data_IF_516096336750
#
_entry.id   IF_516096336750
#
_cell.length_a   1.000
_cell.length_b   1.000
_cell.length_c   1.000
_cell.angle_alpha   90.00
_cell.angle_beta   90.00
_cell.angle_gamma   90.00
#
_symmetry.space_group_name_H-M   'P 1'
#
loop_
_entity.id
_entity.type
_entity.pdbx_description
1 polymer ?
#
# COMPACT_ATOMS: atom_id res chain seq x y z
N UNK A 1 18.08 3.11 -6.39
CA UNK A 1 18.10 2.23 -5.81
C UNK A 1 16.42 2.07 -6.41
N UNK A 2 15.30 1.02 -6.99
CA UNK A 2 15.42 0.16 -8.11
C UNK A 2 14.69 0.33 -8.95
N UNK A 3 14.58 0.38 -10.27
CA UNK A 3 14.33 0.46 -11.50
C UNK A 3 13.39 -0.89 -11.76
N UNK A 4 12.26 -0.82 -11.89
CA UNK A 4 11.50 -2.27 -12.25
C UNK A 4 11.24 -2.19 -13.79
N UNK A 5 12.27 -3.26 -13.95
CA UNK A 5 12.28 -3.64 -15.91
C UNK A 5 11.03 -4.56 -15.99
N UNK A 6 10.39 -4.76 -16.67
CA UNK A 6 8.95 -5.32 -17.52
C UNK A 6 9.74 -6.03 -18.15
N UNK A 7 10.05 -7.23 -18.80
CA UNK A 7 10.39 -7.97 -19.50
C UNK A 7 9.06 -8.68 -20.10
N UNK A 8 8.01 -7.96 -20.82
CA UNK A 8 7.32 -9.01 -21.45
C UNK A 8 7.97 -9.82 -22.74
N UNK A 9 7.95 -11.39 -22.37
CA UNK A 9 8.89 -11.83 -23.87
C UNK A 9 7.32 -12.48 -24.60
N UNK A 10 7.28 -12.00 -25.99
CA UNK A 10 6.08 -12.34 -26.95
C UNK A 10 7.07 -13.32 -27.79
N UNK A 11 6.43 -14.68 -27.55
CA UNK A 11 6.94 -15.89 -28.51
C UNK A 11 6.13 -15.51 -30.13
N UNK A 12 6.86 -15.55 -30.80
CA UNK A 12 6.58 -15.37 -32.03
C UNK A 12 6.73 -16.54 -32.96
N UNK A 13 5.63 -17.45 -33.32
CA UNK A 13 6.03 -18.74 -34.18
C UNK A 13 6.46 -18.94 -35.37
N UNK A 14 7.13 -19.55 -36.10
CA UNK A 14 7.70 -19.24 -37.22
C UNK A 14 6.91 -20.47 -38.06
N UNK A 15 6.45 -20.43 -38.62
CA UNK A 15 5.75 -21.63 -39.75
C UNK A 15 6.85 -22.32 -40.91
N UNK A 16 7.31 -22.82 -41.22
CA UNK A 16 7.92 -23.67 -42.04
C UNK A 16 7.62 -24.72 -43.72
N UNK A 17 7.12 -23.88 -44.26
CA UNK A 17 6.19 -24.86 -45.69
C UNK A 17 7.10 -26.09 -45.68
N UNK A 18 6.35 -27.20 -46.21
CA UNK A 18 7.01 -28.28 -46.72
C UNK A 18 6.61 -28.21 -48.34
N UNK A 19 7.17 -28.29 -49.34
CA UNK A 19 6.72 -28.14 -50.99
C UNK A 19 7.23 -29.58 -51.01
N UNK A 20 5.85 -30.29 -51.83
CA UNK A 20 5.68 -31.43 -52.72
C UNK A 20 6.58 -31.72 -53.44
N UNK A 21 7.34 -32.11 -54.13
CA UNK A 21 7.54 -32.68 -55.24
C UNK A 21 7.15 -33.79 -55.80
N UNK A 22 6.17 -33.82 -57.09
CA UNK A 22 5.42 -35.32 -57.64
C UNK A 22 6.84 -35.39 -59.23
N UNK A 23 7.43 -36.78 -59.23
CA UNK A 23 7.61 -36.90 -60.63
C UNK A 23 7.10 -38.03 -60.97
N UNK A 24 6.80 -37.78 -62.48
CA UNK A 24 5.60 -38.35 -63.44
C UNK A 24 6.38 -39.20 -64.25
N UNK A 25 6.44 -40.67 -64.04
CA UNK A 25 6.74 -41.73 -65.45
C UNK A 25 5.61 -42.10 -66.53
N UNK A 26 6.03 -41.73 -67.19
CA UNK A 26 5.05 -42.27 -68.18
C UNK A 26 4.67 -43.93 -68.75
N UNK A 27 4.06 -44.61 -69.40
CA UNK A 27 4.16 -45.75 -69.65
C UNK A 27 4.40 -45.67 -71.16
N UNK A 28 5.22 -47.22 -71.43
CA UNK A 28 5.38 -47.53 -72.72
C UNK A 28 5.44 -49.27 -72.71
N UNK A 29 4.69 -49.75 -72.95
CA UNK A 29 4.66 -51.36 -73.41
C UNK A 29 5.17 -51.85 -74.44
N UNK A 30 5.63 -53.00 -73.80
CA UNK A 30 6.11 -54.43 -75.25
C UNK A 30 6.31 -55.27 -74.83
N UNK A 31 4.92 -56.54 -75.50
CA UNK A 31 5.04 -57.61 -75.01
C UNK A 31 6.18 -58.58 -75.84
N UNK A 32 6.92 -60.11 -75.85
CA UNK A 32 6.30 -61.14 -76.14
C UNK A 32 6.12 -61.61 -75.32
N UNK A 33 6.02 -63.09 -75.23
CA UNK A 33 6.02 -63.88 -74.67
C UNK A 33 7.02 -65.13 -74.95
N UNK A 34 7.59 -65.84 -74.21
CA UNK A 34 7.30 -67.57 -74.12
C UNK A 34 8.26 -68.36 -73.02
N UNK A 35 7.85 -68.90 -72.07
CA UNK A 35 8.03 -69.67 -71.25
C UNK A 35 8.04 -71.11 -71.72
N UNK A 36 8.76 -72.55 -71.91
CA UNK A 36 9.47 -72.84 -70.45
C UNK A 36 10.62 -72.96 -70.41
N UNK A 37 11.14 -73.89 -69.11
CA UNK A 37 10.80 -74.51 -67.95
C UNK A 37 11.62 -74.74 -67.13
N UNK A 38 11.24 -74.89 -65.24
CA UNK A 38 12.54 -75.35 -64.53
C UNK A 38 13.13 -75.39 -63.76
N UNK A 39 14.06 -74.93 -62.77
CA UNK A 39 14.13 -75.19 -61.44
C UNK A 39 13.98 -74.54 -60.20
N UNK A 40 12.91 -74.38 -59.37
CA UNK A 40 13.41 -74.44 -57.86
C UNK A 40 14.79 -73.40 -57.35
N UNK A 41 14.52 -72.40 -56.34
CA UNK A 41 13.92 -72.21 -54.48
C UNK A 41 13.24 -71.07 -54.14
N UNK A 42 12.68 -70.76 -53.16
CA UNK A 42 11.82 -70.02 -52.47
C UNK A 42 12.21 -68.83 -52.02
N UNK A 43 11.56 -67.75 -51.78
CA UNK A 43 11.51 -66.79 -51.06
C UNK A 43 12.62 -65.53 -51.05
N UNK A 44 12.10 -64.52 -51.08
CA UNK A 44 12.23 -62.62 -50.71
C UNK A 44 12.22 -62.88 -49.04
N UNK A 45 12.85 -61.96 -48.70
CA UNK A 45 13.65 -61.47 -47.20
C UNK A 45 12.61 -61.56 -45.69
N UNK A 46 13.14 -62.16 -44.68
CA UNK A 46 13.08 -62.07 -43.36
C UNK A 46 13.30 -60.47 -42.72
N UNK A 47 12.98 -59.20 -42.56
CA UNK A 47 13.80 -58.92 -41.96
C UNK A 47 12.39 -57.48 -41.22
N UNK A 48 11.42 -57.46 -41.79
CA UNK A 48 10.29 -56.93 -41.43
C UNK A 48 9.06 -56.82 -39.81
N UNK A 49 9.55 -58.64 -39.32
CA UNK A 49 8.79 -58.14 -38.25
C UNK A 49 9.45 -57.92 -36.71
N UNK A 50 10.98 -57.96 -36.95
CA UNK A 50 11.43 -57.40 -35.49
C UNK A 50 11.15 -55.89 -35.14
N UNK A 51 11.56 -54.87 -36.45
CA UNK A 51 11.23 -53.22 -36.42
C UNK A 51 9.84 -52.86 -35.79
N UNK A 52 9.00 -53.65 -35.94
CA UNK A 52 7.30 -53.60 -36.20
C UNK A 52 6.88 -53.30 -34.92
N UNK A 53 7.43 -54.70 -34.21
CA UNK A 53 7.19 -55.08 -32.53
C UNK A 53 7.70 -53.75 -31.30
N UNK A 54 9.15 -53.44 -32.31
CA UNK A 54 9.74 -52.14 -31.46
C UNK A 54 8.47 -50.52 -31.74
N UNK A 55 8.24 -50.54 -32.35
CA UNK A 55 7.42 -49.16 -32.91
C UNK A 55 6.10 -49.33 -31.98
N UNK A 56 5.89 -50.51 -32.28
CA UNK A 56 4.36 -50.44 -31.39
C UNK A 56 4.25 -50.66 -29.86
N UNK A 57 5.42 -50.78 -29.28
CA UNK A 57 5.77 -50.55 -27.66
C UNK A 57 6.11 -49.18 -27.65
N UNK A 58 7.13 -48.86 -27.98
CA UNK A 58 7.37 -47.19 -28.18
C UNK A 58 6.04 -46.75 -28.32
N UNK A 59 5.54 -46.48 -29.29
CA UNK A 59 3.85 -45.98 -29.12
C UNK A 59 3.23 -45.87 -28.11
N UNK A 60 2.86 -46.96 -27.54
CA UNK A 60 2.10 -47.30 -26.41
C UNK A 60 2.79 -46.36 -24.83
N UNK A 61 3.79 -46.70 -25.03
CA UNK A 61 4.66 -45.59 -23.94
C UNK A 61 4.49 -44.20 -24.20
N UNK A 62 4.26 -43.88 -25.42
CA UNK A 62 4.11 -42.21 -25.74
C UNK A 62 2.45 -42.22 -25.06
N UNK A 63 1.62 -43.16 -25.65
CA UNK A 63 0.33 -42.45 -25.00
C UNK A 63 0.31 -42.01 -23.94
N UNK A 64 0.71 -43.64 -22.68
CA UNK A 64 0.76 -43.08 -21.29
C UNK A 64 1.30 -42.49 -20.76
N UNK A 65 2.53 -41.89 -21.18
CA UNK A 65 3.07 -40.45 -21.37
C UNK A 65 2.44 -39.61 -20.92
N UNK A 66 1.71 -39.34 -22.44
CA UNK A 66 0.60 -38.34 -22.67
C UNK A 66 -0.68 -37.88 -21.45
N UNK A 67 -1.22 -38.85 -21.49
CA UNK A 67 -2.18 -39.28 -20.42
C UNK A 67 -1.52 -38.99 -19.38
N UNK A 68 -0.22 -39.35 -18.58
CA UNK A 68 -0.13 -38.76 -17.13
C UNK A 68 0.36 -37.40 -16.99
N UNK A 69 0.73 -36.98 -18.27
CA UNK A 69 1.50 -35.48 -18.60
C UNK A 69 -0.43 -34.51 -18.27
N UNK A 70 -1.24 -35.02 -19.50
CA UNK A 70 -2.40 -34.77 -19.38
C UNK A 70 -3.17 -34.66 -17.96
N UNK A 71 -2.88 -35.73 -17.12
CA UNK A 71 -3.66 -35.68 -15.56
C UNK A 71 -2.62 -34.89 -14.90
N UNK A 72 -1.98 -35.35 -14.77
CA UNK A 72 -1.08 -34.02 -14.28
C UNK A 72 -1.39 -32.79 -14.36
N UNK A 73 -1.28 -32.02 -15.47
CA UNK A 73 -1.57 -31.19 -16.06
C UNK A 73 -3.07 -30.16 -15.47
N UNK A 74 -3.87 -31.31 -15.35
CA UNK A 74 -5.24 -30.66 -14.76
C UNK A 74 -5.47 -30.85 -13.50
N UNK A 75 -4.68 -31.48 -12.77
CA UNK A 75 -4.48 -31.55 -11.19
C UNK A 75 -4.00 -30.19 -10.43
N UNK A 76 -2.67 -30.02 -11.40
CA UNK A 76 -1.72 -28.72 -11.20
C UNK A 76 -2.77 -27.79 -11.29
N UNK A 77 -3.65 -27.37 -12.18
CA UNK A 77 -4.21 -26.22 -12.40
C UNK A 77 -5.20 -25.90 -11.77
N UNK A 78 -6.13 -27.43 -11.05
CA UNK A 78 -6.85 -27.62 -10.30
C UNK A 78 -6.70 -26.61 -8.53
N UNK A 79 -5.14 -27.27 -8.16
CA UNK A 79 -4.67 -26.72 -7.50
C UNK A 79 -3.99 -25.07 -7.33
N UNK A 80 -3.94 -24.83 -8.32
CA UNK A 80 -3.10 -23.72 -8.48
C UNK A 80 -4.26 -22.76 -8.37
N UNK A 81 -5.52 -23.28 -8.89
CA UNK A 81 -6.99 -22.41 -8.41
C UNK A 81 -7.32 -21.72 -7.35
N UNK A 82 -7.34 -22.71 -6.87
CA UNK A 82 -7.46 -23.01 -5.22
C UNK A 82 -7.03 -22.18 -3.98
N UNK A 83 -5.53 -22.41 -4.25
CA UNK A 83 -4.01 -21.75 -3.69
C UNK A 83 -4.49 -19.93 -4.13
N UNK A 84 -4.75 -19.66 -5.36
CA UNK A 84 -4.80 -18.59 -5.79
C UNK A 84 -6.18 -17.58 -5.63
N UNK A 85 -7.44 -18.87 -5.19
CA UNK A 85 -8.54 -18.03 -4.62
C UNK A 85 -8.34 -17.67 -2.84
N UNK A 86 -7.72 -18.63 -1.91
CA UNK A 86 -7.26 -18.73 -1.03
C UNK A 86 -6.02 -17.73 -0.76
N UNK A 87 -5.15 -17.15 -1.31
CA UNK A 87 -4.57 -16.20 -1.40
C UNK A 87 -4.97 -14.66 -2.06
N UNK A 88 -6.29 -14.81 -2.81
CA UNK A 88 -6.96 -13.70 -2.49
C UNK A 88 -7.84 -13.34 -1.65
N UNK A 89 -8.58 -13.84 -0.97
CA UNK A 89 -9.24 -14.11 0.06
C UNK A 89 -8.32 -13.41 1.25
N UNK A 90 -7.37 -14.04 1.34
CA UNK A 90 -6.54 -13.70 2.78
C UNK A 90 -6.22 -12.63 2.58
N UNK A 91 -5.69 -12.04 1.33
CA UNK A 91 -5.20 -10.11 0.94
C UNK A 91 -6.24 -9.52 1.39
N UNK A 92 -7.65 -9.62 0.89
CA UNK A 92 -8.59 -9.02 1.01
C UNK A 92 -8.99 -8.52 2.59
N UNK A 93 -8.59 -10.04 3.44
CA UNK A 93 -8.82 -9.86 4.93
C UNK A 93 -7.77 -9.68 5.64
N UNK A 94 -6.27 -9.07 5.12
CA UNK A 94 -5.35 -8.34 5.96
C UNK A 94 -5.49 -6.63 5.61
N UNK A 95 -6.06 -7.22 3.75
CA UNK A 95 -6.88 -5.47 3.70
C UNK A 95 -7.53 -4.82 4.68
N UNK A 96 -8.46 -5.57 5.07
CA UNK A 96 -9.73 -5.37 6.12
C UNK A 96 -9.15 -4.92 7.32
N UNK A 97 -8.75 -6.06 7.41
CA UNK A 97 -7.70 -5.74 8.98
C UNK A 97 -6.83 -4.54 9.27
N UNK A 98 -6.37 -4.12 7.96
CA UNK A 98 -5.23 -2.73 8.12
C UNK A 98 -6.06 -1.69 8.00
N UNK A 99 -7.59 -1.75 7.70
CA UNK A 99 -8.13 -0.59 7.46
C UNK A 99 -8.84 -0.41 8.49
N UNK A 100 -8.84 -1.30 9.54
CA UNK A 100 -10.02 -1.41 10.75
C UNK A 100 -8.95 -0.96 12.07
N UNK A 101 -7.89 -1.11 11.44
CA UNK A 101 -6.46 -0.77 12.47
C UNK A 101 -6.05 0.44 12.14
N UNK A 102 -6.24 0.83 11.02
CA UNK A 102 -5.94 2.27 10.67
C UNK A 102 -7.06 3.14 11.62
N UNK A 103 -8.50 2.64 11.16
CA UNK A 103 -9.67 3.62 11.95
C UNK A 103 -9.61 3.86 13.31
N UNK A 104 -9.07 1.95 14.00
CA UNK A 104 -8.86 2.31 15.37
C UNK A 104 -7.45 2.80 16.40
N UNK A 105 -6.53 3.36 15.38
CA UNK A 105 -5.35 4.42 15.63
C UNK A 105 -5.58 5.76 15.64
N UNK A 106 -6.51 5.89 14.57
CA UNK A 106 -7.40 7.24 14.30
C UNK A 106 -8.12 7.98 15.75
N UNK A 107 -8.78 6.65 16.27
CA UNK A 107 -9.44 6.74 17.22
C UNK A 107 -8.92 7.41 18.84
N UNK A 108 -7.53 6.05 18.49
CA UNK A 108 -6.64 6.13 19.54
C UNK A 108 -5.91 7.92 19.81
N UNK A 109 -5.38 8.23 17.93
CA UNK A 109 -5.15 9.60 18.35
C UNK A 109 -6.37 10.55 18.91
N UNK A 110 -7.45 10.65 18.36
CA UNK A 110 -8.33 11.48 18.79
C UNK A 110 -8.41 11.49 20.17
N UNK A 111 -8.55 10.60 20.99
CA UNK A 111 -9.05 10.44 22.48
C UNK A 111 -7.57 10.68 23.16
N UNK A 112 -6.18 10.60 22.68
CA UNK A 112 -5.21 10.71 22.92
C UNK A 112 -5.29 12.46 23.18
N UNK A 113 -5.09 13.19 22.15
CA UNK A 113 -5.21 14.54 21.95
C UNK A 113 -6.88 15.06 23.30
N UNK A 114 -7.75 14.60 22.85
CA UNK A 114 -8.67 15.58 23.73
C UNK A 114 -8.60 14.66 25.97
N UNK A 115 -7.40 14.01 25.68
CA UNK A 115 -6.59 13.59 26.95
C UNK A 115 -5.90 14.44 27.62
N UNK A 116 -4.72 15.19 26.30
CA UNK A 116 -4.00 16.33 26.56
C UNK A 116 -4.63 17.52 26.83
N UNK A 117 -5.44 17.61 25.79
CA UNK A 117 -6.09 19.33 26.17
C UNK A 117 -7.00 19.55 27.20
N UNK A 118 -7.54 18.25 28.30
CA UNK A 118 -8.11 18.07 29.42
C UNK A 118 -6.95 18.50 30.61
N UNK A 119 -5.92 17.21 30.02
CA UNK A 119 -4.46 17.47 30.81
C UNK A 119 -4.67 18.56 31.49
N UNK A 120 -4.09 19.72 30.37
CA UNK A 120 -3.70 21.23 30.29
C UNK A 120 -4.82 22.20 30.88
N UNK A 121 -5.97 21.64 30.64
CA UNK A 121 -7.20 22.75 31.33
C UNK A 121 -6.70 22.29 32.28
N UNK A 122 -6.87 20.94 33.44
CA UNK A 122 -6.90 21.01 34.83
C UNK A 122 -5.53 21.58 35.21
N UNK A 123 -4.35 21.71 34.47
CA UNK A 123 -3.23 22.34 35.06
C UNK A 123 -3.27 24.07 35.23
N UNK A 124 -4.04 24.65 34.40
CA UNK A 124 -4.58 25.67 34.14
C UNK A 124 -5.30 26.37 35.49
N UNK A 125 -6.06 25.61 35.61
CA UNK A 125 -7.39 25.60 36.77
C UNK A 125 -6.57 25.60 38.11
N UNK A 126 -5.74 24.39 38.65
CA UNK A 126 -5.29 23.96 39.42
C UNK A 126 -3.50 25.38 40.03
N UNK A 127 -3.68 25.95 39.11
CA UNK A 127 -2.60 26.82 39.36
C UNK A 127 -3.25 28.28 40.25
N UNK A 128 -4.23 28.07 40.57
CA UNK A 128 -5.36 29.34 41.12
C UNK A 128 -5.89 28.57 42.00
N UNK A 129 -5.88 29.59 43.43
CA UNK A 129 -6.65 29.19 44.58
C UNK A 129 -8.40 29.72 44.71
N UNK A 130 -8.27 30.47 43.36
CA UNK A 130 -9.96 30.78 43.26
C UNK A 130 -9.82 31.05 41.53
N UNK A 131 -10.42 30.27 40.96
CA UNK A 131 -10.20 29.99 39.58
C UNK A 131 -11.85 30.78 39.22
N UNK A 132 -11.58 32.39 38.04
CA UNK A 132 -12.85 32.88 37.66
C UNK A 132 -13.73 32.15 36.61
N UNK A 133 -14.36 30.97 36.73
CA UNK A 133 -14.67 30.02 35.96
C UNK A 133 -15.71 30.54 34.69
N UNK A 134 -16.87 31.93 35.49
CA UNK A 134 -17.56 32.38 34.27
C UNK A 134 -16.58 33.53 33.41
N UNK A 135 -15.71 33.97 33.45
CA UNK A 135 -15.35 34.74 32.50
C UNK A 135 -13.83 33.81 31.82
N UNK A 136 -13.21 33.29 32.23
CA UNK A 136 -11.72 32.25 31.62
C UNK A 136 -12.85 31.02 30.90
N UNK A 137 -14.29 30.63 31.13
CA UNK A 137 -15.08 29.55 30.54
C UNK A 137 -16.50 29.49 30.07
N UNK A 138 -16.42 30.91 29.21
CA UNK A 138 -17.30 30.54 28.82
C UNK A 138 -17.98 29.49 27.95
N UNK A 139 -19.60 29.43 28.12
CA UNK A 139 -19.76 28.19 27.59
C UNK A 139 -19.23 26.84 27.48
N UNK A 140 -18.87 26.98 28.33
CA UNK A 140 -17.80 25.49 28.67
C UNK A 140 -16.61 25.66 28.46
N UNK A 141 -16.16 26.58 27.10
CA UNK A 141 -14.92 26.31 26.60
C UNK A 141 -13.94 26.98 26.96
N UNK A 142 -13.35 27.05 27.81
CA UNK A 142 -11.78 27.90 28.40
C UNK A 142 -10.65 28.43 27.62
N UNK A 143 -10.59 29.89 27.73
CA UNK A 143 -9.65 30.34 27.55
C UNK A 143 -8.07 30.17 28.37
N UNK A 144 -7.01 30.37 27.81
CA UNK A 144 -6.11 30.56 28.64
C UNK A 144 -6.03 31.69 29.25
N UNK A 145 -6.04 33.18 28.55
CA UNK A 145 -6.31 34.37 29.33
C UNK A 145 -8.09 35.08 29.24
N UNK A 146 -7.97 35.92 30.17
CA UNK A 146 -9.41 37.06 30.21
C UNK A 146 -9.15 37.51 28.98
N UNK A 147 -10.73 38.05 28.59
CA UNK A 147 -10.51 38.81 27.22
C UNK A 147 -10.00 40.39 27.67
N UNK A 148 -9.56 40.77 26.53
CA UNK A 148 -8.18 41.78 26.41
C UNK A 148 -7.02 41.82 27.64
N UNK A 149 -6.65 40.82 27.48
CA UNK A 149 -5.36 40.13 27.74
C UNK A 149 -4.50 39.36 26.14
N UNK A 150 -3.89 39.82 26.59
CA UNK A 150 -2.46 38.83 25.53
C UNK A 150 -1.54 37.77 26.22
N UNK A 151 -2.35 36.46 25.72
CA UNK A 151 -1.03 35.20 26.28
C UNK A 151 0.00 35.60 25.35
N UNK A 152 1.22 35.42 26.10
CA UNK A 152 2.69 35.32 25.81
C UNK A 152 3.56 34.27 26.11
N UNK A 153 3.79 32.94 25.45
CA UNK A 153 4.12 32.17 26.27
C UNK A 153 3.50 31.61 27.65
N UNK A 154 3.32 31.25 28.98
CA UNK A 154 2.31 31.00 29.88
C UNK A 154 2.17 31.82 30.73
N UNK A 155 2.78 33.05 30.24
CA UNK A 155 2.07 34.20 30.88
C UNK A 155 0.63 35.28 30.24
N UNK A 156 -0.18 35.93 30.80
CA UNK A 156 -0.98 36.96 30.57
C UNK A 156 -0.68 38.52 30.70
N UNK A 157 -0.88 39.17 29.69
CA UNK A 157 -0.09 40.54 29.83
C UNK A 157 -1.61 41.07 29.20
N UNK A 158 -1.78 42.60 30.50
CA UNK A 158 -2.39 43.58 30.03
C UNK A 158 -1.71 44.86 29.94
N UNK A 159 -2.45 45.41 28.17
CA UNK A 159 -1.89 47.03 27.88
C UNK A 159 -2.95 47.93 27.90
N UNK A 160 -2.60 49.01 28.89
CA UNK A 160 -3.30 49.95 28.97
C UNK A 160 -3.33 51.06 27.52
N UNK A 161 -4.68 51.10 26.79
CA UNK A 161 -4.08 51.58 25.34
C UNK A 161 -4.93 53.12 25.99
N UNK A 162 -4.44 53.86 26.65
CA UNK A 162 -4.97 55.69 26.77
C UNK A 162 -3.89 56.10 26.01
N UNK A 163 -4.82 57.01 24.89
CA UNK A 163 -4.38 58.06 23.95
C UNK A 163 -3.83 58.81 24.97
N UNK A 164 -4.04 59.49 25.78
CA UNK A 164 -4.19 60.87 26.19
C UNK A 164 -3.68 60.83 27.52
N UNK A 165 -1.69 61.15 27.96
CA UNK A 165 -0.94 61.04 29.19
C UNK A 165 -1.86 61.78 29.92
N UNK A 166 -3.04 62.92 29.99
CA UNK A 166 -4.15 62.87 31.37
C UNK A 166 -4.62 61.82 32.31
N UNK A 167 -4.82 60.60 31.52
CA UNK A 167 -5.41 59.24 31.58
C UNK A 167 -4.31 58.33 32.38
N UNK A 168 -3.18 58.73 31.98
CA UNK A 168 -2.09 57.65 32.68
C UNK A 168 -1.75 57.52 33.18
N UNK A 169 -1.53 56.59 34.32
CA UNK A 169 -1.75 56.17 36.05
C UNK A 169 -0.43 56.20 36.55
N UNK A 170 -0.28 56.95 37.98
CA UNK A 170 1.27 57.18 38.06
C UNK A 170 1.30 55.89 38.49
N UNK A 171 3.20 55.20 39.01
CA UNK A 171 3.68 53.81 38.88
C UNK A 171 2.67 53.42 40.17
N UNK A 172 2.64 53.90 41.44
CA UNK A 172 1.54 53.48 42.23
C UNK A 172 0.33 53.10 41.76
N UNK A 173 -0.62 53.61 41.30
CA UNK A 173 -1.77 53.74 40.68
C UNK A 173 -1.97 52.62 39.24
N UNK A 174 -1.07 52.49 38.56
CA UNK A 174 -0.76 51.17 37.96
C UNK A 174 -0.21 50.07 38.81
N UNK A 175 0.59 50.23 40.22
CA UNK A 175 0.59 48.85 40.62
C UNK A 175 -0.52 48.55 41.35
N UNK A 176 -1.29 49.45 41.92
CA UNK A 176 -3.05 49.26 42.77
C UNK A 176 -3.80 48.53 41.47
N UNK A 177 -3.65 49.38 40.47
CA UNK A 177 -4.62 48.75 39.24
C UNK A 177 -4.65 46.97 38.71
N UNK A 178 -3.41 46.72 38.63
CA UNK A 178 -2.94 45.64 38.31
C UNK A 178 -3.36 44.62 39.26
N UNK A 179 -3.18 45.14 40.58
CA UNK A 179 -3.66 44.12 42.22
C UNK A 179 -4.87 44.20 42.14
N UNK A 180 -6.06 45.42 41.78
CA UNK A 180 -7.55 44.83 41.40
C UNK A 180 -7.86 43.95 40.25
N UNK A 181 -6.90 43.55 39.25
CA UNK A 181 -7.15 42.94 38.40
C UNK A 181 -6.72 41.30 38.65
N UNK A 182 -6.10 41.13 40.13
CA UNK A 182 -5.61 39.93 40.67
C UNK A 182 -4.04 39.77 39.15
N UNK A 183 -3.35 40.43 39.34
CA UNK A 183 -2.04 40.62 38.70
C UNK A 183 -0.78 41.95 39.19
N UNK A 184 -0.03 41.55 38.56
CA UNK A 184 1.16 42.63 39.06
C UNK A 184 1.67 43.03 37.78
N UNK A 185 2.25 44.60 38.02
CA UNK A 185 2.88 45.06 37.27
C UNK A 185 4.32 44.26 36.35
N UNK A 186 4.21 44.59 35.23
CA UNK A 186 5.22 43.44 34.44
C UNK A 186 6.46 44.01 34.83
N UNK A 187 7.41 42.47 34.97
CA UNK A 187 8.45 42.84 34.98
C UNK A 187 9.38 42.38 34.04
N UNK A 188 9.87 43.02 33.01
CA UNK A 188 10.99 41.83 31.37
C UNK A 188 11.83 40.84 32.14
N UNK A 189 11.92 39.62 32.41
CA UNK A 189 13.19 38.94 32.69
C UNK A 189 14.07 38.55 31.64
N UNK A 190 13.43 38.36 29.97
CA UNK A 190 13.96 37.75 29.21
C UNK A 190 14.38 38.91 28.06
N UNK A 191 14.86 38.66 27.37
CA UNK A 191 14.81 39.21 25.96
C UNK A 191 14.20 39.15 24.94
N UNK A 192 13.43 37.62 25.04
CA UNK A 192 12.36 37.71 24.37
C UNK A 192 11.31 38.51 24.61
N UNK A 193 10.99 38.53 25.76
CA UNK A 193 9.93 39.59 26.13
C UNK A 193 10.24 40.93 25.83
N UNK A 194 11.14 41.41 25.79
CA UNK A 194 11.65 42.93 25.79
C UNK A 194 11.47 43.04 24.24
N UNK A 195 11.92 41.85 23.42
CA UNK A 195 11.38 42.33 22.01
C UNK A 195 10.26 42.06 21.46
N UNK A 196 9.04 41.47 22.03
CA UNK A 196 7.74 40.67 21.36
C UNK A 196 6.62 41.70 22.41
N UNK A 197 6.77 41.90 23.37
CA UNK A 197 5.80 43.36 23.96
C UNK A 197 5.51 43.71 23.43
N UNK A 198 6.63 44.98 22.84
CA UNK A 198 5.89 46.13 22.61
C UNK A 198 5.69 45.74 21.34
N UNK A 199 5.34 44.93 20.66
CA UNK A 199 4.95 44.32 19.03
C UNK A 199 3.26 44.25 19.48
N UNK A 200 2.87 44.44 20.80
CA UNK A 200 1.04 43.84 20.97
C UNK A 200 0.91 45.55 21.21
N UNK A 201 1.30 46.46 21.78
CA UNK A 201 0.76 47.87 22.03
C UNK A 201 0.19 48.19 21.03
#
# INVERSE_FOLDING_TARGET
FYSTFNYAFVFAVKTQNMEVIYDEVKTEEKSWDTHPKTSDDKKKPASHGRLFWAAASLGILCLILIFVIASLSISCKSVSFEHQTQSMMLTAQNHQLQTEKAALQRQMQNLSRDRDQLNWTISVILDYQNFPVTELCPQKVCKPCLDGWVLFQSNCYLFTKDMYSSKWKTWKKSQEFCKEKNADLVVIETLEEQARLPSFI
#
